data_IF_309484780220
#
_entry.id   IF_309484780220
#
_cell.length_a   1.000
_cell.length_b   1.000
_cell.length_c   1.000
_cell.angle_alpha   90.00
_cell.angle_beta   90.00
_cell.angle_gamma   90.00
#
_symmetry.space_group_name_H-M   'P 1'
#
loop_
_entity.id
_entity.type
_entity.pdbx_description
1 polymer ?
2 branched ?
3 non-polymer ?
4 non-polymer ?
5 water ?
#
# COMPACT_ATOMS: atom_id res chain seq x y z
N UNK A 36 -23.83 2.12 17.47
CA UNK A 36 -24.54 1.55 16.28
C UNK A 36 -24.00 0.16 15.92
N UNK A 37 -24.90 -0.67 15.39
CA UNK A 37 -24.58 -2.03 14.94
C UNK A 37 -25.22 -2.28 13.56
N UNK A 38 -24.84 -1.43 12.61
CA UNK A 38 -25.43 -1.40 11.27
C UNK A 38 -24.72 -2.30 10.25
N UNK A 39 -23.50 -2.77 10.57
CA UNK A 39 -22.70 -3.53 9.61
C UNK A 39 -22.15 -2.66 8.48
N UNK A 40 -21.95 -1.36 8.75
CA UNK A 40 -21.41 -0.41 7.78
C UNK A 40 -20.17 0.37 8.26
N UNK A 41 -19.79 0.20 9.53
CA UNK A 41 -18.71 1.01 10.11
C UNK A 41 -17.33 0.62 9.57
N UNK A 42 -16.42 1.56 9.66
CA UNK A 42 -15.04 1.33 9.28
C UNK A 42 -14.36 0.28 10.15
N UNK A 43 -13.49 -0.52 9.54
CA UNK A 43 -12.67 -1.46 10.26
C UNK A 43 -11.24 -0.97 10.37
N UNK A 44 -10.78 -0.82 11.61
CA UNK A 44 -9.47 -0.25 11.87
C UNK A 44 -8.34 -1.27 11.99
N UNK A 45 -8.63 -2.52 11.59
CA UNK A 45 -7.61 -3.56 11.39
C UNK A 45 -7.50 -3.93 9.90
N UNK A 46 -8.01 -3.06 9.03
CA UNK A 46 -7.96 -3.23 7.59
C UNK A 46 -7.21 -2.04 7.00
N UNK A 47 -6.09 -2.34 6.35
CA UNK A 47 -5.12 -1.36 5.87
C UNK A 47 -5.08 -1.38 4.36
N UNK A 48 -5.32 -0.27 3.69
CA UNK A 48 -5.39 -0.25 2.25
C UNK A 48 -4.23 0.61 1.72
N UNK A 49 -3.35 0.00 0.91
CA UNK A 49 -2.16 0.69 0.41
C UNK A 49 -2.51 1.76 -0.59
N UNK A 50 -2.07 2.98 -0.29
CA UNK A 50 -2.49 4.19 -1.00
C UNK A 50 -1.26 4.92 -1.54
N UNK A 51 -1.38 5.41 -2.76
CA UNK A 51 -0.28 6.05 -3.46
C UNK A 51 -0.70 7.49 -3.76
N UNK A 52 0.18 8.43 -3.39
CA UNK A 52 -0.06 9.87 -3.49
C UNK A 52 0.85 10.55 -4.53
N UNK A 53 1.26 9.79 -5.53
CA UNK A 53 2.29 10.22 -6.48
C UNK A 53 1.71 10.70 -7.83
N UNK A 54 0.38 10.82 -7.95
CA UNK A 54 -0.23 11.24 -9.20
C UNK A 54 -0.30 12.75 -9.28
N UNK A 55 -0.19 13.34 -10.46
CA UNK A 55 -0.42 14.78 -10.58
C UNK A 55 -1.45 15.08 -11.63
N UNK A 56 -1.99 16.29 -11.57
CA UNK A 56 -2.85 16.80 -12.63
C UNK A 56 -2.43 18.20 -13.00
N UNK A 57 -2.81 18.60 -14.19
CA UNK A 57 -2.55 19.96 -14.61
C UNK A 57 -3.22 20.94 -13.66
N UNK A 58 -4.43 20.62 -13.21
CA UNK A 58 -5.19 21.53 -12.35
C UNK A 58 -4.42 21.93 -11.10
N UNK A 59 -3.77 20.95 -10.46
CA UNK A 59 -3.08 21.20 -9.19
C UNK A 59 -1.56 21.28 -9.29
N UNK A 60 -0.97 20.33 -10.01
CA UNK A 60 0.49 20.21 -10.07
C UNK A 60 1.11 20.83 -11.31
N UNK A 61 0.28 21.15 -12.29
CA UNK A 61 0.78 21.62 -13.57
C UNK A 61 1.39 20.53 -14.42
N UNK A 62 1.20 19.28 -14.03
CA UNK A 62 1.75 18.18 -14.78
C UNK A 62 1.11 16.87 -14.36
N UNK A 63 1.11 15.92 -15.30
CA UNK A 63 0.59 14.57 -15.13
C UNK A 63 1.61 13.49 -14.63
N UNK A 64 2.12 13.76 -13.44
CA UNK A 64 3.09 12.87 -12.81
C UNK A 64 2.46 11.48 -12.59
N UNK A 65 3.28 10.45 -12.86
CA UNK A 65 2.94 9.04 -12.76
C UNK A 65 1.94 8.57 -13.82
N UNK A 66 0.96 9.38 -14.23
CA UNK A 66 0.18 9.01 -15.41
C UNK A 66 1.13 8.84 -16.61
N UNK A 67 2.15 9.70 -16.67
CA UNK A 67 3.35 9.54 -17.52
C UNK A 67 4.37 8.72 -16.73
N UNK A 68 4.98 7.72 -17.37
CA UNK A 68 5.91 6.84 -16.66
C UNK A 68 6.82 6.17 -17.65
N UNK A 69 8.08 6.00 -17.27
CA UNK A 69 9.03 5.25 -18.09
C UNK A 69 8.59 3.80 -18.22
N UNK A 70 8.84 3.22 -19.39
CA UNK A 70 8.64 1.80 -19.61
C UNK A 70 9.93 1.09 -19.22
N UNK A 71 9.83 0.05 -18.42
CA UNK A 71 11.02 -0.65 -17.95
C UNK A 71 11.58 -1.54 -19.05
N UNK A 72 12.91 -1.55 -19.24
CA UNK A 72 13.51 -2.56 -20.13
C UNK A 72 13.33 -3.95 -19.54
N UNK A 73 13.38 -4.92 -20.41
CA UNK A 73 13.32 -6.33 -20.00
C UNK A 73 14.64 -6.71 -19.33
N UNK A 74 14.62 -7.08 -18.04
CA UNK A 74 15.89 -7.46 -17.40
C UNK A 74 16.58 -8.68 -18.03
N UNK A 75 15.84 -9.48 -18.79
CA UNK A 75 16.42 -10.61 -19.55
C UNK A 75 16.51 -10.36 -21.07
N UNK A 76 16.37 -9.10 -21.50
CA UNK A 76 16.24 -8.75 -22.94
C UNK A 76 17.47 -8.20 -23.66
N UNK A 77 18.60 -8.19 -22.97
CA UNK A 77 19.85 -7.73 -23.58
C UNK A 77 20.02 -6.23 -23.66
N UNK A 78 21.13 -5.82 -24.26
CA UNK A 78 21.53 -4.42 -24.27
C UNK A 78 20.92 -3.66 -25.43
N UNK A 79 20.96 -2.34 -25.31
CA UNK A 79 20.49 -1.47 -26.37
C UNK A 79 18.99 -1.37 -26.50
N UNK A 80 18.24 -1.75 -25.47
CA UNK A 80 16.79 -1.55 -25.49
C UNK A 80 16.50 -0.06 -25.34
N UNK A 81 15.51 0.41 -26.08
CA UNK A 81 15.05 1.79 -25.95
C UNK A 81 13.56 1.72 -25.75
N UNK A 82 13.14 1.30 -24.53
CA UNK A 82 11.73 1.01 -24.26
C UNK A 82 10.78 2.19 -24.37
N UNK A 83 11.30 3.39 -24.13
CA UNK A 83 10.48 4.60 -24.23
C UNK A 83 9.69 4.88 -22.97
N UNK A 84 8.71 5.76 -23.12
CA UNK A 84 7.91 6.25 -22.01
C UNK A 84 6.45 6.31 -22.43
N UNK A 85 5.59 6.14 -21.45
CA UNK A 85 4.16 6.36 -21.60
C UNK A 85 3.97 7.87 -21.32
N UNK A 86 3.32 8.61 -22.23
CA UNK A 86 3.35 10.08 -22.08
C UNK A 86 2.37 10.69 -21.09
N UNK A 87 1.41 9.90 -20.60
CA UNK A 87 0.43 10.45 -19.67
C UNK A 87 -0.54 11.44 -20.28
N UNK A 88 -0.80 11.26 -21.57
CA UNK A 88 -1.86 12.00 -22.24
C UNK A 88 -3.22 11.42 -21.83
N UNK A 89 -4.30 12.10 -22.21
CA UNK A 89 -5.64 11.53 -21.97
C UNK A 89 -5.74 10.12 -22.54
N UNK A 90 -5.21 9.96 -23.72
CA UNK A 90 -5.32 8.73 -24.46
C UNK A 90 -4.39 7.62 -23.96
N UNK A 91 -3.22 7.98 -23.42
CA UNK A 91 -2.16 7.01 -23.09
C UNK A 91 -1.57 7.27 -21.71
N UNK A 92 -2.08 6.51 -20.74
CA UNK A 92 -1.64 6.60 -19.36
C UNK A 92 -0.94 5.31 -18.94
N UNK A 93 -0.19 5.38 -17.85
CA UNK A 93 0.64 4.29 -17.38
C UNK A 93 -0.14 3.30 -16.51
N UNK A 94 -1.16 2.71 -17.13
CA UNK A 94 -2.02 1.70 -16.50
C UNK A 94 -2.65 0.89 -17.60
N UNK A 95 -2.97 -0.36 -17.29
CA UNK A 95 -3.82 -1.16 -18.18
C UNK A 95 -5.31 -0.86 -17.99
N UNK A 96 -5.66 -0.14 -16.92
CA UNK A 96 -7.02 0.28 -16.62
C UNK A 96 -7.08 1.82 -16.69
N UNK A 97 -8.29 2.37 -16.52
CA UNK A 97 -8.49 3.81 -16.65
C UNK A 97 -9.33 4.32 -15.49
N UNK A 98 -8.82 5.30 -14.72
CA UNK A 98 -9.56 5.76 -13.53
C UNK A 98 -10.89 6.44 -13.88
N UNK A 99 -11.93 6.14 -13.10
CA UNK A 99 -13.17 6.91 -13.16
C UNK A 99 -12.94 8.41 -12.95
N UNK A 100 -11.99 8.75 -12.08
CA UNK A 100 -11.70 10.15 -11.78
C UNK A 100 -10.75 10.81 -12.76
N UNK A 101 -10.34 10.09 -13.81
CA UNK A 101 -9.43 10.63 -14.82
C UNK A 101 -8.00 10.76 -14.30
N UNK A 102 -7.21 11.57 -14.99
CA UNK A 102 -5.81 11.82 -14.63
C UNK A 102 -5.77 12.82 -13.50
N UNK A 103 -6.02 12.34 -12.29
CA UNK A 103 -6.20 13.20 -11.14
C UNK A 103 -4.85 13.57 -10.49
N UNK A 104 -4.90 14.65 -9.73
CA UNK A 104 -3.80 15.01 -8.85
C UNK A 104 -4.05 14.51 -7.43
N UNK A 105 -3.03 13.88 -6.86
CA UNK A 105 -3.04 13.49 -5.46
C UNK A 105 -2.98 14.69 -4.52
N UNK A 106 -2.71 15.89 -5.04
CA UNK A 106 -2.72 17.13 -4.28
C UNK A 106 -4.04 17.88 -4.37
N UNK A 107 -5.03 17.37 -5.10
CA UNK A 107 -6.29 18.07 -5.33
C UNK A 107 -7.21 17.75 -4.14
N UNK A 108 -7.52 18.73 -3.28
CA UNK A 108 -8.39 18.43 -2.14
C UNK A 108 -9.73 17.81 -2.53
N UNK A 109 -10.24 18.16 -3.70
CA UNK A 109 -11.51 17.62 -4.13
C UNK A 109 -11.41 16.09 -4.48
N UNK A 110 -10.30 15.68 -5.06
CA UNK A 110 -10.04 14.26 -5.28
C UNK A 110 -9.89 13.55 -3.95
N UNK A 111 -9.18 14.17 -3.01
CA UNK A 111 -8.95 13.52 -1.72
C UNK A 111 -10.29 13.29 -1.01
N UNK A 112 -11.20 14.26 -1.06
CA UNK A 112 -12.52 14.07 -0.49
C UNK A 112 -13.20 12.81 -1.06
N UNK A 113 -13.18 12.72 -2.39
CA UNK A 113 -13.78 11.58 -3.09
C UNK A 113 -13.12 10.26 -2.67
N UNK A 114 -11.79 10.25 -2.58
CA UNK A 114 -11.11 9.05 -2.14
C UNK A 114 -11.55 8.67 -0.72
N UNK A 115 -11.69 9.62 0.18
CA UNK A 115 -12.10 9.26 1.53
C UNK A 115 -13.52 8.70 1.54
N UNK A 116 -14.40 9.24 0.69
CA UNK A 116 -15.75 8.66 0.59
C UNK A 116 -15.67 7.23 0.04
N UNK A 117 -14.71 6.94 -0.84
CA UNK A 117 -14.51 5.57 -1.36
C UNK A 117 -14.02 4.64 -0.26
N UNK A 118 -13.11 5.11 0.61
CA UNK A 118 -12.69 4.33 1.77
C UNK A 118 -13.88 4.02 2.68
N UNK A 119 -14.75 5.01 2.89
CA UNK A 119 -15.95 4.75 3.70
C UNK A 119 -16.83 3.67 3.06
N UNK A 120 -17.01 3.75 1.74
CA UNK A 120 -17.79 2.72 1.03
C UNK A 120 -17.16 1.33 1.18
N UNK A 121 -15.84 1.26 1.14
CA UNK A 121 -15.11 0.00 1.26
C UNK A 121 -15.00 -0.51 2.70
N UNK A 122 -15.28 0.35 3.68
CA UNK A 122 -15.15 0.04 5.10
C UNK A 122 -13.70 -0.13 5.56
N UNK A 123 -12.77 0.42 4.78
CA UNK A 123 -11.35 0.29 5.08
C UNK A 123 -10.94 1.47 5.97
N UNK A 124 -10.66 1.21 7.25
CA UNK A 124 -10.42 2.27 8.18
C UNK A 124 -9.05 2.87 8.20
N UNK A 125 -8.04 2.20 7.59
CA UNK A 125 -6.67 2.69 7.61
C UNK A 125 -6.12 2.83 6.20
N UNK A 126 -5.65 4.03 5.89
CA UNK A 126 -4.97 4.37 4.66
C UNK A 126 -3.45 4.24 4.94
N UNK A 127 -2.80 3.31 4.22
CA UNK A 127 -1.37 3.03 4.42
C UNK A 127 -0.60 3.75 3.31
N UNK A 128 -0.11 4.93 3.64
CA UNK A 128 0.41 5.90 2.67
C UNK A 128 1.84 5.63 2.27
N UNK A 129 2.06 5.42 0.98
CA UNK A 129 3.43 5.31 0.45
C UNK A 129 4.26 6.51 0.89
N UNK A 130 5.51 6.26 1.30
CA UNK A 130 6.37 7.33 1.80
C UNK A 130 7.77 7.11 1.31
N UNK A 131 8.20 8.04 0.44
CA UNK A 131 9.46 7.96 -0.32
C UNK A 131 10.54 8.92 0.15
N UNK A 132 10.30 9.65 1.24
CA UNK A 132 11.29 10.56 1.79
C UNK A 132 11.77 11.55 0.74
N UNK A 133 10.80 12.22 0.12
CA UNK A 133 11.14 13.14 -0.96
C UNK A 133 11.75 14.45 -0.46
N UNK A 134 11.54 14.82 0.81
CA UNK A 134 12.14 16.03 1.39
C UNK A 134 11.81 17.24 0.50
N UNK A 135 10.54 17.40 0.20
CA UNK A 135 10.10 18.49 -0.62
C UNK A 135 8.79 19.02 -0.10
N UNK A 136 8.65 20.31 -0.26
CA UNK A 136 7.48 21.05 0.11
C UNK A 136 6.16 20.42 -0.38
N UNK A 137 6.19 19.97 -1.62
CA UNK A 137 4.94 19.49 -2.23
C UNK A 137 4.48 18.17 -1.57
N UNK A 138 5.43 17.33 -1.13
CA UNK A 138 5.19 16.08 -0.31
C UNK A 138 4.57 16.45 1.00
N UNK A 139 5.20 17.40 1.67
CA UNK A 139 4.70 17.83 2.98
C UNK A 139 3.27 18.35 2.87
N UNK A 140 2.98 19.12 1.82
CA UNK A 140 1.63 19.63 1.64
C UNK A 140 0.65 18.48 1.44
N UNK A 141 0.97 17.54 0.58
CA UNK A 141 0.13 16.41 0.30
C UNK A 141 -0.20 15.57 1.55
N UNK A 142 0.83 15.27 2.33
CA UNK A 142 0.60 14.48 3.54
C UNK A 142 -0.41 15.18 4.47
N UNK A 143 -0.24 16.49 4.65
CA UNK A 143 -1.19 17.23 5.49
C UNK A 143 -2.58 17.23 4.93
N UNK A 144 -2.72 17.37 3.61
CA UNK A 144 -4.05 17.34 2.98
C UNK A 144 -4.71 15.98 3.17
N UNK A 145 -3.93 14.91 3.05
CA UNK A 145 -4.47 13.55 3.20
C UNK A 145 -4.92 13.32 4.64
N UNK A 146 -4.11 13.69 5.61
CA UNK A 146 -4.53 13.57 7.02
C UNK A 146 -5.80 14.34 7.29
N UNK A 147 -5.87 15.58 6.81
CA UNK A 147 -7.07 16.40 7.03
C UNK A 147 -8.30 15.79 6.43
N UNK A 148 -8.18 15.32 5.17
CA UNK A 148 -9.35 14.74 4.50
C UNK A 148 -9.77 13.44 5.19
N UNK A 149 -8.80 12.61 5.57
CA UNK A 149 -9.09 11.37 6.26
C UNK A 149 -9.86 11.63 7.55
N UNK A 150 -9.45 12.63 8.31
CA UNK A 150 -10.08 12.85 9.62
C UNK A 150 -11.54 13.20 9.48
N UNK A 151 -11.92 13.88 8.41
CA UNK A 151 -13.32 14.27 8.23
C UNK A 151 -14.25 13.06 8.14
N UNK A 152 -13.69 11.92 7.75
CA UNK A 152 -14.44 10.69 7.57
C UNK A 152 -14.05 9.62 8.57
N UNK A 153 -13.28 9.99 9.61
CA UNK A 153 -12.87 9.05 10.66
C UNK A 153 -11.88 8.00 10.15
N UNK A 154 -11.26 8.24 9.00
CA UNK A 154 -10.21 7.35 8.52
C UNK A 154 -8.90 7.68 9.17
N UNK A 155 -8.09 6.64 9.39
CA UNK A 155 -6.77 6.79 9.99
C UNK A 155 -5.70 6.62 8.92
N UNK A 156 -4.51 7.13 9.19
CA UNK A 156 -3.38 7.10 8.26
C UNK A 156 -2.16 6.54 8.99
N UNK A 157 -1.52 5.56 8.33
CA UNK A 157 -0.21 5.11 8.74
C UNK A 157 0.72 5.20 7.52
N UNK A 158 2.02 5.03 7.76
CA UNK A 158 3.01 5.17 6.69
C UNK A 158 3.58 3.83 6.25
N UNK A 159 3.77 3.75 4.94
CA UNK A 159 4.39 2.60 4.26
C UNK A 159 5.77 3.06 3.81
N UNK A 160 6.80 2.68 4.56
CA UNK A 160 8.15 3.20 4.39
C UNK A 160 8.84 2.48 3.24
N UNK A 161 9.08 3.22 2.16
CA UNK A 161 9.58 2.67 0.92
C UNK A 161 11.10 2.62 0.93
N UNK A 162 11.69 1.92 -0.05
CA UNK A 162 13.16 1.79 -0.14
C UNK A 162 13.79 3.01 -0.78
N UNK A 163 13.81 4.10 -0.04
CA UNK A 163 14.40 5.35 -0.49
C UNK A 163 15.93 5.25 -0.50
N UNK A 164 16.62 6.17 -1.21
CA UNK A 164 18.08 6.04 -1.38
C UNK A 164 18.82 6.04 -0.06
N UNK A 165 19.75 5.10 0.09
CA UNK A 165 20.58 4.98 1.27
C UNK A 165 19.79 4.74 2.55
N UNK A 166 18.56 4.21 2.44
CA UNK A 166 17.80 3.87 3.62
C UNK A 166 18.65 2.94 4.50
N UNK A 167 18.64 3.21 5.80
CA UNK A 167 19.39 2.41 6.77
C UNK A 167 18.73 2.63 8.12
N UNK A 168 19.11 1.89 9.15
CA UNK A 168 18.35 2.00 10.39
C UNK A 168 18.52 3.35 11.09
N UNK A 169 19.63 4.04 10.86
CA UNK A 169 19.83 5.34 11.50
C UNK A 169 18.91 6.39 10.87
N UNK A 170 18.92 6.54 9.55
CA UNK A 170 18.00 7.47 8.96
C UNK A 170 16.55 7.01 9.08
N UNK A 171 16.28 5.71 9.14
CA UNK A 171 14.91 5.27 9.45
C UNK A 171 14.49 5.77 10.80
N UNK A 172 15.34 5.62 11.80
CA UNK A 172 14.98 6.14 13.12
C UNK A 172 14.69 7.61 13.06
N UNK A 173 15.56 8.37 12.40
CA UNK A 173 15.39 9.81 12.31
C UNK A 173 14.07 10.16 11.63
N UNK A 174 13.73 9.40 10.59
CA UNK A 174 12.49 9.64 9.87
C UNK A 174 11.24 9.23 10.64
N UNK A 175 11.32 8.15 11.41
CA UNK A 175 10.24 7.75 12.31
C UNK A 175 10.02 8.84 13.36
N UNK A 176 11.10 9.34 13.94
CA UNK A 176 11.01 10.45 14.88
C UNK A 176 10.35 11.67 14.22
N UNK A 177 10.76 12.00 13.01
CA UNK A 177 10.18 13.13 12.30
C UNK A 177 8.70 12.94 12.04
N UNK A 178 8.31 11.76 11.54
CA UNK A 178 6.92 11.54 11.23
C UNK A 178 6.04 11.55 12.49
N UNK A 179 6.50 10.93 13.57
CA UNK A 179 5.73 10.95 14.83
C UNK A 179 5.67 12.37 15.39
N UNK A 180 6.77 13.12 15.33
CA UNK A 180 6.79 14.50 15.83
C UNK A 180 5.85 15.39 15.02
N UNK A 181 5.92 15.27 13.69
CA UNK A 181 5.14 16.14 12.81
C UNK A 181 3.65 15.81 12.82
N UNK A 182 3.33 14.52 12.81
CA UNK A 182 1.98 14.05 12.55
C UNK A 182 1.33 13.30 13.70
N UNK A 183 2.08 12.95 14.74
CA UNK A 183 1.56 12.09 15.79
C UNK A 183 0.40 12.65 16.57
N UNK A 184 0.28 13.98 16.63
CA UNK A 184 -0.86 14.61 17.30
C UNK A 184 -2.02 14.91 16.37
N UNK A 185 -1.89 14.58 15.07
CA UNK A 185 -2.99 14.79 14.17
C UNK A 185 -4.05 13.75 14.55
N UNK A 186 -5.33 14.14 14.58
CA UNK A 186 -6.37 13.18 14.97
C UNK A 186 -6.52 11.96 14.06
N UNK A 187 -6.07 12.05 12.79
CA UNK A 187 -6.12 10.92 11.88
C UNK A 187 -4.90 10.00 11.97
N UNK A 188 -3.88 10.32 12.75
CA UNK A 188 -2.70 9.47 12.83
C UNK A 188 -3.05 8.15 13.50
N UNK A 189 -2.76 7.05 12.83
CA UNK A 189 -3.15 5.74 13.33
C UNK A 189 -2.36 5.29 14.55
N UNK A 190 -3.04 4.73 15.54
CA UNK A 190 -2.39 3.99 16.62
C UNK A 190 -3.17 2.71 16.91
N UNK A 191 -2.40 1.67 17.26
CA UNK A 191 -2.94 0.38 17.69
C UNK A 191 -2.44 0.17 19.11
N UNK A 192 -3.37 0.06 20.06
CA UNK A 192 -3.06 -0.07 21.49
C UNK A 192 -1.97 0.93 21.95
N UNK A 193 -2.11 2.16 21.46
CA UNK A 193 -1.22 3.25 21.83
C UNK A 193 0.02 3.44 20.98
N UNK A 194 0.27 2.56 20.01
CA UNK A 194 1.49 2.62 19.22
C UNK A 194 1.20 2.97 17.78
N UNK A 195 1.99 3.85 17.18
CA UNK A 195 1.98 3.97 15.72
C UNK A 195 2.33 2.63 15.07
N UNK A 196 2.02 2.51 13.77
CA UNK A 196 2.35 1.30 13.00
C UNK A 196 2.98 1.72 11.68
N UNK A 197 4.08 1.08 11.30
CA UNK A 197 4.70 1.29 10.01
C UNK A 197 4.82 -0.04 9.28
N UNK A 198 4.52 -0.02 7.98
CA UNK A 198 4.88 -1.11 7.07
C UNK A 198 6.23 -0.79 6.46
N UNK A 199 7.13 -1.75 6.38
CA UNK A 199 8.46 -1.51 5.81
C UNK A 199 8.64 -2.35 4.56
N UNK A 200 8.55 -1.70 3.40
CA UNK A 200 8.66 -2.42 2.14
C UNK A 200 10.11 -2.80 1.90
N UNK A 201 10.32 -4.01 1.34
CA UNK A 201 11.64 -4.54 0.99
C UNK A 201 12.58 -4.44 2.23
N UNK A 202 12.03 -4.80 3.40
CA UNK A 202 12.81 -4.83 4.64
C UNK A 202 13.98 -5.79 4.61
N UNK A 203 13.98 -6.74 3.66
CA UNK A 203 15.12 -7.65 3.43
C UNK A 203 16.36 -6.99 2.86
N UNK A 204 16.23 -5.77 2.33
CA UNK A 204 17.38 -5.02 1.88
C UNK A 204 18.24 -4.57 3.08
N UNK A 205 17.79 -4.81 4.35
CA UNK A 205 18.58 -4.42 5.52
C UNK A 205 18.78 -5.66 6.37
N UNK A 206 20.02 -5.92 6.75
CA UNK A 206 20.38 -7.10 7.52
C UNK A 206 19.70 -7.10 8.90
N UNK A 207 19.33 -8.30 9.38
CA UNK A 207 18.82 -8.43 10.75
C UNK A 207 19.70 -7.80 11.81
N UNK A 208 21.03 -7.89 11.66
CA UNK A 208 21.91 -7.29 12.66
C UNK A 208 21.77 -5.77 12.74
N UNK A 209 21.44 -5.13 11.63
CA UNK A 209 21.13 -3.70 11.66
C UNK A 209 19.75 -3.45 12.26
N UNK A 210 18.74 -4.19 11.83
CA UNK A 210 17.40 -4.05 12.41
C UNK A 210 17.41 -4.18 13.92
N UNK A 211 18.19 -5.12 14.45
CA UNK A 211 18.23 -5.38 15.88
C UNK A 211 18.60 -4.11 16.65
N UNK A 212 19.47 -3.28 16.07
CA UNK A 212 19.90 -2.06 16.73
C UNK A 212 18.76 -1.07 16.96
N UNK A 213 17.79 -1.10 16.07
CA UNK A 213 16.61 -0.26 16.11
C UNK A 213 15.46 -0.87 16.88
N UNK A 214 15.31 -2.20 16.77
CA UNK A 214 14.07 -2.85 17.15
C UNK A 214 14.18 -3.80 18.34
N UNK A 215 15.35 -4.23 18.74
CA UNK A 215 15.48 -4.96 20.00
C UNK A 215 15.35 -3.97 21.14
N UNK A 216 14.76 -4.37 22.28
CA UNK A 216 14.77 -3.47 23.44
C UNK A 216 16.16 -3.07 23.90
N UNK A 217 17.16 -3.90 23.61
CA UNK A 217 18.55 -3.60 23.94
C UNK A 217 19.36 -2.96 22.84
N UNK A 218 18.73 -2.69 21.70
CA UNK A 218 19.44 -2.21 20.58
C UNK A 218 20.10 -0.86 20.79
N UNK A 219 21.24 -0.67 20.14
CA UNK A 219 22.04 0.53 20.25
C UNK A 219 21.29 1.82 20.06
N UNK A 220 20.33 1.82 19.12
CA UNK A 220 19.50 2.99 18.82
C UNK A 220 18.03 2.62 18.91
N UNK A 221 17.68 1.88 19.96
CA UNK A 221 16.34 1.34 20.04
C UNK A 221 15.28 2.42 20.05
N UNK A 222 14.13 2.09 19.48
CA UNK A 222 12.89 2.83 19.70
C UNK A 222 12.06 2.22 20.81
N UNK A 223 12.38 1.01 21.27
CA UNK A 223 11.53 0.39 22.29
C UNK A 223 11.61 1.19 23.59
N UNK A 224 10.44 1.35 24.24
CA UNK A 224 10.32 2.07 25.50
C UNK A 224 10.61 3.57 25.37
N UNK A 225 10.63 4.09 24.15
CA UNK A 225 10.82 5.50 23.91
C UNK A 225 9.51 6.12 23.43
N UNK A 226 9.52 7.44 23.30
CA UNK A 226 8.39 8.17 22.74
C UNK A 226 8.11 7.79 21.29
N UNK A 227 9.06 7.11 20.64
CA UNK A 227 8.98 6.84 19.22
C UNK A 227 8.80 5.37 18.93
N UNK A 228 8.40 4.60 19.96
CA UNK A 228 8.12 3.19 19.78
C UNK A 228 6.96 3.05 18.77
N UNK A 229 6.97 1.95 18.03
CA UNK A 229 5.98 1.69 16.99
C UNK A 229 5.93 0.20 16.69
N UNK A 230 4.80 -0.23 16.15
CA UNK A 230 4.68 -1.57 15.57
C UNK A 230 5.32 -1.55 14.19
N UNK A 231 6.34 -2.37 14.01
CA UNK A 231 7.11 -2.40 12.76
C UNK A 231 6.79 -3.70 12.05
N UNK A 232 6.19 -3.57 10.87
CA UNK A 232 5.69 -4.70 10.11
C UNK A 232 6.58 -4.88 8.88
N UNK A 233 7.38 -5.95 8.89
CA UNK A 233 8.30 -6.19 7.79
C UNK A 233 7.70 -7.04 6.68
N UNK A 234 8.34 -7.03 5.52
CA UNK A 234 7.84 -7.73 4.35
C UNK A 234 8.36 -9.17 4.32
N UNK A 235 7.49 -10.14 4.57
CA UNK A 235 7.83 -11.56 4.43
C UNK A 235 7.78 -11.93 2.96
N UNK A 236 8.93 -12.30 2.39
CA UNK A 236 9.02 -12.68 0.99
C UNK A 236 9.09 -14.21 0.79
N UNK A 237 10.22 -14.79 1.13
CA UNK A 237 10.57 -16.14 0.67
C UNK A 237 10.22 -17.23 1.68
N UNK A 238 10.96 -18.33 1.68
CA UNK A 238 10.54 -19.51 2.42
C UNK A 238 10.73 -19.34 3.92
N UNK A 239 10.01 -20.13 4.73
CA UNK A 239 10.15 -20.05 6.19
C UNK A 239 11.59 -20.22 6.69
N UNK A 240 12.38 -21.07 6.03
CA UNK A 240 13.74 -21.30 6.48
C UNK A 240 14.57 -20.01 6.51
N UNK A 241 14.25 -19.09 5.61
CA UNK A 241 14.89 -17.79 5.56
C UNK A 241 14.13 -16.77 6.42
N UNK A 242 12.82 -16.72 6.26
CA UNK A 242 12.04 -15.63 6.84
C UNK A 242 11.84 -15.75 8.34
N UNK A 243 11.71 -16.97 8.87
CA UNK A 243 11.49 -17.11 10.32
C UNK A 243 12.66 -16.50 11.11
N UNK A 244 13.91 -16.92 10.83
CA UNK A 244 15.01 -16.32 11.60
C UNK A 244 15.18 -14.84 11.29
N UNK A 245 14.90 -14.42 10.05
CA UNK A 245 15.00 -13.02 9.70
C UNK A 245 14.10 -12.18 10.63
N UNK A 246 12.83 -12.55 10.69
CA UNK A 246 11.86 -11.77 11.44
C UNK A 246 12.18 -11.78 12.95
N UNK A 247 12.57 -12.94 13.48
CA UNK A 247 12.94 -13.03 14.89
C UNK A 247 14.19 -12.21 15.19
N UNK A 248 15.23 -12.38 14.39
CA UNK A 248 16.52 -11.72 14.64
C UNK A 248 16.45 -10.23 14.40
N UNK A 249 15.54 -9.79 13.54
CA UNK A 249 15.36 -8.37 13.26
C UNK A 249 14.47 -7.68 14.29
N UNK A 250 13.72 -8.46 15.09
CA UNK A 250 12.82 -7.91 16.10
C UNK A 250 11.64 -7.14 15.52
N UNK A 251 11.20 -7.51 14.34
CA UNK A 251 9.93 -6.94 13.83
C UNK A 251 8.77 -7.36 14.72
N UNK A 252 7.77 -6.50 14.79
CA UNK A 252 6.55 -6.82 15.52
C UNK A 252 5.60 -7.70 14.73
N UNK A 253 5.78 -7.74 13.41
CA UNK A 253 4.89 -8.50 12.56
C UNK A 253 5.38 -8.47 11.15
N UNK A 254 4.55 -8.99 10.22
CA UNK A 254 4.92 -9.08 8.85
C UNK A 254 3.69 -9.04 7.96
N UNK A 255 3.92 -8.58 6.74
CA UNK A 255 2.94 -8.51 5.68
C UNK A 255 3.55 -9.10 4.41
N UNK A 256 2.75 -9.22 3.36
CA UNK A 256 3.22 -9.95 2.16
C UNK A 256 3.22 -9.12 0.88
N UNK A 257 2.45 -8.03 0.88
CA UNK A 257 2.27 -7.03 -0.19
C UNK A 257 1.70 -7.55 -1.51
N UNK A 258 2.38 -8.49 -2.18
CA UNK A 258 2.10 -8.71 -3.59
C UNK A 258 0.68 -9.17 -3.81
N UNK A 259 0.02 -8.54 -4.79
CA UNK A 259 -1.35 -8.89 -5.13
C UNK A 259 -1.44 -10.14 -5.98
N UNK A 260 -0.33 -10.53 -6.63
CA UNK A 260 -0.32 -11.67 -7.52
C UNK A 260 -0.01 -12.96 -6.75
N UNK A 261 -0.99 -13.85 -6.70
CA UNK A 261 -0.80 -15.09 -5.98
C UNK A 261 0.38 -15.86 -6.55
N UNK A 262 1.18 -16.41 -5.67
CA UNK A 262 2.31 -17.23 -6.09
C UNK A 262 3.55 -16.49 -6.50
N UNK A 263 3.54 -15.15 -6.47
CA UNK A 263 4.72 -14.40 -6.86
C UNK A 263 5.88 -14.71 -5.90
N UNK A 264 5.59 -14.79 -4.61
CA UNK A 264 6.53 -15.21 -3.59
C UNK A 264 5.85 -16.29 -2.74
N UNK A 265 6.65 -16.97 -1.90
CA UNK A 265 6.09 -17.86 -0.89
C UNK A 265 5.04 -17.10 -0.04
N UNK A 266 5.37 -15.88 0.38
CA UNK A 266 4.49 -15.12 1.23
C UNK A 266 3.18 -14.73 0.59
N UNK A 267 3.18 -14.54 -0.74
CA UNK A 267 1.97 -14.18 -1.47
C UNK A 267 1.28 -15.41 -2.07
N UNK A 268 1.56 -16.59 -1.53
CA UNK A 268 0.87 -17.83 -1.90
C UNK A 268 -0.11 -18.15 -0.78
N UNK A 269 -1.43 -17.91 -1.00
CA UNK A 269 -2.34 -17.96 0.15
C UNK A 269 -2.49 -19.30 0.84
N UNK A 270 -2.18 -20.40 0.17
CA UNK A 270 -2.17 -21.70 0.85
C UNK A 270 -1.12 -21.79 1.97
N UNK A 271 -0.16 -20.86 2.01
CA UNK A 271 0.79 -20.82 3.11
C UNK A 271 0.32 -20.02 4.32
N UNK A 272 -0.82 -19.33 4.19
CA UNK A 272 -1.21 -18.38 5.22
C UNK A 272 -1.61 -19.03 6.55
N UNK A 273 -2.27 -20.18 6.53
CA UNK A 273 -2.58 -20.85 7.79
C UNK A 273 -1.30 -21.12 8.59
N UNK A 274 -0.28 -21.66 7.92
CA UNK A 274 1.01 -21.99 8.55
C UNK A 274 1.75 -20.74 9.03
N UNK A 275 1.71 -19.69 8.22
CA UNK A 275 2.35 -18.45 8.58
C UNK A 275 1.69 -17.84 9.81
N UNK A 276 0.36 -17.91 9.87
CA UNK A 276 -0.36 -17.41 11.03
C UNK A 276 -0.04 -18.22 12.29
N UNK A 277 0.03 -19.54 12.16
CA UNK A 277 0.40 -20.39 13.30
C UNK A 277 1.75 -20.01 13.86
N UNK A 278 2.73 -19.81 12.98
CA UNK A 278 4.06 -19.38 13.40
C UNK A 278 4.01 -18.00 14.07
N UNK A 279 3.27 -17.08 13.46
CA UNK A 279 3.14 -15.75 14.04
C UNK A 279 2.61 -15.81 15.46
N UNK A 280 1.53 -16.56 15.66
CA UNK A 280 0.92 -16.67 16.97
C UNK A 280 1.90 -17.28 17.98
N UNK A 281 2.61 -18.33 17.58
CA UNK A 281 3.59 -18.99 18.44
C UNK A 281 4.72 -18.05 18.86
N UNK A 282 5.03 -17.06 18.04
CA UNK A 282 6.18 -16.19 18.24
C UNK A 282 5.83 -14.75 18.57
N UNK A 283 4.56 -14.50 18.90
CA UNK A 283 4.13 -13.18 19.32
C UNK A 283 4.21 -12.11 18.25
N UNK A 284 4.02 -12.50 16.99
CA UNK A 284 4.10 -11.59 15.85
C UNK A 284 2.73 -11.37 15.26
N UNK A 285 2.55 -10.18 14.68
CA UNK A 285 1.30 -9.82 14.01
C UNK A 285 1.40 -10.09 12.49
N UNK A 286 0.63 -11.01 11.97
CA UNK A 286 0.60 -11.30 10.53
C UNK A 286 -0.53 -10.53 9.89
N UNK A 287 -0.19 -9.74 8.87
CA UNK A 287 -1.12 -8.89 8.14
C UNK A 287 -1.04 -9.28 6.65
N UNK A 288 -1.64 -10.41 6.26
CA UNK A 288 -1.55 -10.82 4.86
C UNK A 288 -2.12 -9.76 3.94
N UNK A 289 -1.56 -9.66 2.74
CA UNK A 289 -2.03 -8.72 1.75
C UNK A 289 -2.87 -9.43 0.69
N UNK A 290 -4.06 -8.87 0.42
CA UNK A 290 -4.98 -9.40 -0.57
C UNK A 290 -5.19 -8.36 -1.64
N UNK A 291 -5.42 -8.80 -2.87
CA UNK A 291 -5.71 -7.88 -3.94
C UNK A 291 -6.63 -8.47 -4.97
N UNK A 292 -7.15 -7.60 -5.86
CA UNK A 292 -8.20 -8.04 -6.78
C UNK A 292 -7.70 -8.61 -8.10
N UNK A 293 -6.41 -8.49 -8.36
CA UNK A 293 -5.80 -8.92 -9.61
C UNK A 293 -4.44 -8.25 -9.72
N UNK A 294 -3.78 -8.48 -10.86
CA UNK A 294 -2.48 -7.87 -11.12
C UNK A 294 -2.27 -7.81 -12.62
N UNK A 295 -1.84 -6.66 -13.12
CA UNK A 295 -1.34 -6.57 -14.50
C UNK A 295 -0.59 -5.25 -14.63
N UNK A 296 0.67 -5.35 -15.09
CA UNK A 296 1.54 -4.18 -15.18
C UNK A 296 2.19 -4.06 -16.53
N UNK A 297 1.60 -4.65 -17.58
CA UNK A 297 2.28 -4.75 -18.86
C UNK A 297 2.35 -3.47 -19.66
N UNK A 298 1.63 -2.40 -19.33
CA UNK A 298 1.91 -1.12 -19.97
C UNK A 298 3.30 -0.60 -19.59
N UNK A 299 3.66 -0.72 -18.30
CA UNK A 299 4.98 -0.26 -17.86
C UNK A 299 6.05 -1.34 -17.87
N UNK A 300 5.66 -2.61 -17.87
CA UNK A 300 6.61 -3.74 -17.85
C UNK A 300 6.10 -4.78 -18.86
N UNK A 301 6.26 -4.51 -20.18
CA UNK A 301 5.62 -5.35 -21.20
C UNK A 301 6.04 -6.81 -21.19
N UNK A 302 7.24 -7.06 -20.67
CA UNK A 302 7.87 -8.37 -20.52
C UNK A 302 7.39 -9.15 -19.30
N UNK A 303 6.52 -8.56 -18.47
CA UNK A 303 6.16 -9.16 -17.19
C UNK A 303 4.81 -9.86 -17.20
N UNK A 304 4.41 -10.37 -18.37
CA UNK A 304 3.11 -10.99 -18.47
C UNK A 304 2.89 -12.22 -17.63
N UNK A 305 3.93 -12.92 -17.21
CA UNK A 305 3.73 -14.11 -16.38
C UNK A 305 3.13 -13.81 -15.01
N UNK A 306 3.21 -12.55 -14.57
CA UNK A 306 2.67 -12.14 -13.28
C UNK A 306 1.19 -11.71 -13.38
N UNK A 307 0.64 -11.64 -14.59
CA UNK A 307 -0.76 -11.27 -14.72
C UNK A 307 -1.64 -12.24 -13.94
N UNK A 308 -2.57 -11.68 -13.19
CA UNK A 308 -3.62 -12.43 -12.52
C UNK A 308 -4.94 -11.79 -12.90
N UNK A 309 -5.79 -12.57 -13.57
CA UNK A 309 -7.06 -12.07 -14.09
C UNK A 309 -8.11 -11.90 -12.99
N UNK A 310 -8.89 -10.82 -13.10
CA UNK A 310 -9.88 -10.49 -12.04
C UNK A 310 -11.12 -11.39 -12.00
N UNK A 311 -11.48 -11.96 -13.15
CA UNK A 311 -12.66 -12.87 -13.28
C UNK A 311 -13.90 -12.33 -12.56
N UNK A 312 -14.25 -11.07 -12.83
CA UNK A 312 -15.49 -10.48 -12.30
C UNK A 312 -15.57 -10.51 -10.78
N UNK A 313 -14.43 -10.49 -10.15
CA UNK A 313 -14.33 -10.47 -8.69
C UNK A 313 -13.96 -11.79 -8.05
N UNK A 314 -13.95 -12.88 -8.82
CA UNK A 314 -13.72 -14.17 -8.22
C UNK A 314 -12.29 -14.32 -7.68
N UNK A 315 -11.31 -13.68 -8.32
CA UNK A 315 -9.95 -13.71 -7.81
C UNK A 315 -9.88 -13.03 -6.44
N UNK A 316 -10.47 -11.84 -6.35
CA UNK A 316 -10.45 -11.07 -5.09
C UNK A 316 -11.13 -11.88 -4.00
N UNK A 317 -12.28 -12.45 -4.31
CA UNK A 317 -13.02 -13.25 -3.35
C UNK A 317 -12.18 -14.39 -2.82
N UNK A 318 -11.51 -15.11 -3.72
CA UNK A 318 -10.72 -16.26 -3.27
C UNK A 318 -9.59 -15.83 -2.33
N UNK A 319 -8.92 -14.73 -2.66
CA UNK A 319 -7.78 -14.29 -1.87
C UNK A 319 -8.23 -13.77 -0.49
N UNK A 320 -9.30 -12.98 -0.48
CA UNK A 320 -9.80 -12.43 0.76
C UNK A 320 -10.30 -13.57 1.66
N UNK A 321 -10.98 -14.56 1.08
CA UNK A 321 -11.44 -15.69 1.87
C UNK A 321 -10.27 -16.41 2.54
N UNK A 322 -9.17 -16.62 1.81
CA UNK A 322 -8.01 -17.30 2.38
C UNK A 322 -7.44 -16.52 3.57
N UNK A 323 -7.38 -15.19 3.45
CA UNK A 323 -6.88 -14.40 4.57
C UNK A 323 -7.75 -14.59 5.80
N UNK A 324 -9.07 -14.48 5.63
CA UNK A 324 -9.98 -14.61 6.75
C UNK A 324 -9.89 -16.01 7.36
N UNK A 325 -9.87 -17.03 6.52
CA UNK A 325 -9.78 -18.42 6.98
C UNK A 325 -8.50 -18.72 7.72
N UNK A 326 -7.43 -17.98 7.46
CA UNK A 326 -6.18 -18.19 8.16
C UNK A 326 -6.28 -17.74 9.61
N UNK A 327 -7.30 -16.94 9.96
CA UNK A 327 -7.53 -16.56 11.34
C UNK A 327 -6.71 -15.38 11.80
N UNK A 328 -6.30 -14.53 10.87
CA UNK A 328 -5.49 -13.35 11.17
C UNK A 328 -6.32 -12.29 11.85
N UNK A 329 -5.59 -11.38 12.50
CA UNK A 329 -6.12 -10.24 13.24
C UNK A 329 -6.24 -8.94 12.47
N UNK A 330 -5.62 -8.90 11.29
CA UNK A 330 -5.54 -7.70 10.49
C UNK A 330 -5.26 -8.14 9.06
N UNK A 331 -5.75 -7.35 8.11
CA UNK A 331 -5.60 -7.63 6.69
C UNK A 331 -5.17 -6.36 5.99
N UNK A 332 -4.29 -6.49 5.01
CA UNK A 332 -3.90 -5.37 4.16
C UNK A 332 -4.37 -5.63 2.73
N UNK A 333 -4.69 -4.54 2.04
CA UNK A 333 -5.24 -4.58 0.68
C UNK A 333 -4.29 -3.89 -0.27
N UNK A 334 -3.82 -4.67 -1.25
CA UNK A 334 -2.96 -4.21 -2.34
C UNK A 334 -3.84 -4.17 -3.57
N UNK A 335 -4.41 -3.01 -3.93
CA UNK A 335 -4.13 -1.68 -3.41
C UNK A 335 -5.36 -0.81 -3.58
N UNK A 336 -5.34 0.37 -2.98
CA UNK A 336 -6.36 1.35 -3.34
C UNK A 336 -6.17 1.78 -4.79
N UNK A 337 -4.94 2.22 -5.12
CA UNK A 337 -4.70 2.97 -6.37
C UNK A 337 -3.30 2.82 -6.91
N UNK A 338 -2.77 1.59 -6.91
CA UNK A 338 -1.51 1.32 -7.63
C UNK A 338 -1.94 0.96 -9.07
N UNK A 339 -2.25 2.01 -9.83
CA UNK A 339 -2.79 1.87 -11.18
C UNK A 339 -1.77 1.24 -12.12
N UNK A 340 -0.47 1.45 -11.90
CA UNK A 340 0.54 0.88 -12.77
C UNK A 340 0.55 -0.63 -12.75
N UNK A 341 0.16 -1.19 -11.60
CA UNK A 341 0.24 -2.63 -11.38
C UNK A 341 -1.11 -3.32 -11.45
N UNK A 342 -2.17 -2.56 -11.74
CA UNK A 342 -3.45 -3.17 -11.97
C UNK A 342 -4.02 -3.86 -10.76
N UNK A 343 -3.61 -3.45 -9.55
CA UNK A 343 -4.08 -4.04 -8.32
C UNK A 343 -5.15 -3.16 -7.64
N UNK A 344 -5.54 -2.06 -8.28
CA UNK A 344 -6.38 -1.08 -7.60
C UNK A 344 -7.81 -1.55 -7.38
N UNK A 345 -8.40 -1.15 -6.25
CA UNK A 345 -9.84 -1.26 -6.04
C UNK A 345 -10.57 0.04 -6.37
N UNK A 346 -9.84 1.14 -6.57
CA UNK A 346 -10.44 2.40 -6.94
C UNK A 346 -11.26 2.22 -8.20
N UNK A 347 -12.42 2.90 -8.33
CA UNK A 347 -13.23 2.76 -9.55
C UNK A 347 -12.50 3.07 -10.83
N UNK A 348 -12.73 2.18 -11.81
CA UNK A 348 -12.20 2.23 -13.18
C UNK A 348 -13.38 2.22 -14.13
N UNK A 349 -13.21 2.82 -15.30
CA UNK A 349 -14.26 2.89 -16.30
C UNK A 349 -13.78 2.34 -17.62
N UNK A 350 -14.71 1.84 -18.45
CA UNK A 350 -14.34 1.46 -19.80
C UNK A 350 -13.82 2.66 -20.57
N UNK A 351 -12.78 2.43 -21.37
CA UNK A 351 -12.21 3.49 -22.21
C UNK A 351 -11.40 2.89 -23.33
N UNK A 352 -11.70 3.37 -24.52
CA UNK A 352 -10.92 3.03 -25.67
C UNK A 352 -10.53 4.32 -26.34
N UNK A 353 -9.24 4.53 -26.42
CA UNK A 353 -8.74 5.73 -27.07
C UNK A 353 -8.08 5.31 -28.36
N UNK A 354 -7.64 6.32 -29.10
CA UNK A 354 -6.89 6.06 -30.32
C UNK A 354 -5.54 5.37 -30.06
N UNK A 355 -5.07 5.41 -28.81
CA UNK A 355 -3.75 4.85 -28.47
C UNK A 355 -3.77 3.49 -27.74
N UNK A 356 -4.86 3.15 -27.06
CA UNK A 356 -4.91 1.95 -26.23
C UNK A 356 -6.34 1.61 -25.92
N UNK A 357 -6.63 0.31 -25.87
CA UNK A 357 -7.91 -0.19 -25.42
C UNK A 357 -7.70 -0.68 -23.98
N UNK A 358 -8.27 0.03 -23.02
CA UNK A 358 -8.02 -0.29 -21.62
C UNK A 358 -8.86 -1.50 -21.21
N UNK A 359 -8.37 -2.20 -20.20
CA UNK A 359 -9.18 -3.13 -19.45
C UNK A 359 -10.17 -2.36 -18.59
N UNK A 360 -11.20 -3.04 -18.10
CA UNK A 360 -12.20 -2.42 -17.24
C UNK A 360 -12.82 -3.49 -16.36
N UNK A 361 -13.78 -3.11 -15.53
CA UNK A 361 -14.33 -4.06 -14.56
C UNK A 361 -15.35 -5.04 -15.13
N UNK A 362 -15.39 -5.07 -16.45
CA UNK A 362 -16.16 -6.06 -17.24
C UNK A 362 -17.61 -6.06 -16.87
N UNK A 363 -18.12 -7.20 -16.47
CA UNK A 363 -19.51 -7.23 -16.13
C UNK A 363 -19.85 -6.53 -14.84
N UNK A 364 -18.85 -6.14 -14.07
CA UNK A 364 -19.10 -5.42 -12.84
C UNK A 364 -19.04 -3.92 -13.05
N UNK A 365 -19.78 -3.21 -12.20
CA UNK A 365 -19.83 -1.75 -12.22
C UNK A 365 -18.52 -1.12 -11.68
N UNK A 366 -18.27 0.17 -11.98
CA UNK A 366 -16.99 0.78 -11.57
C UNK A 366 -16.69 0.70 -10.08
N UNK A 367 -17.72 0.79 -9.22
CA UNK A 367 -17.52 0.73 -7.76
C UNK A 367 -17.59 -0.66 -7.17
N UNK A 368 -17.60 -1.69 -8.02
CA UNK A 368 -17.78 -3.04 -7.52
C UNK A 368 -16.71 -3.44 -6.52
N UNK A 369 -15.44 -3.09 -6.77
CA UNK A 369 -14.40 -3.55 -5.86
C UNK A 369 -14.46 -2.82 -4.52
N UNK A 370 -14.99 -1.59 -4.48
CA UNK A 370 -15.24 -0.93 -3.19
C UNK A 370 -16.34 -1.66 -2.42
N UNK A 371 -17.46 -1.93 -3.09
CA UNK A 371 -18.53 -2.59 -2.34
C UNK A 371 -18.21 -4.05 -2.03
N UNK A 372 -17.40 -4.71 -2.86
CA UNK A 372 -16.97 -6.07 -2.53
C UNK A 372 -15.99 -6.11 -1.38
N UNK A 373 -15.13 -5.07 -1.31
CA UNK A 373 -14.29 -4.92 -0.11
C UNK A 373 -15.15 -4.81 1.16
N UNK A 374 -16.21 -3.99 1.10
CA UNK A 374 -17.10 -3.85 2.26
C UNK A 374 -17.71 -5.19 2.68
N UNK A 375 -18.08 -6.00 1.68
CA UNK A 375 -18.61 -7.35 1.94
C UNK A 375 -17.59 -8.18 2.72
N UNK A 376 -16.34 -8.17 2.25
CA UNK A 376 -15.30 -8.96 2.92
C UNK A 376 -14.91 -8.42 4.28
N UNK A 377 -14.89 -7.09 4.44
CA UNK A 377 -14.66 -6.50 5.75
C UNK A 377 -15.71 -7.02 6.73
N UNK A 378 -16.96 -7.10 6.28
CA UNK A 378 -18.01 -7.63 7.15
C UNK A 378 -17.77 -9.08 7.55
N UNK A 379 -17.37 -9.91 6.57
CA UNK A 379 -17.02 -11.31 6.90
C UNK A 379 -15.83 -11.41 7.83
N UNK A 380 -14.84 -10.54 7.63
CA UNK A 380 -13.68 -10.51 8.51
C UNK A 380 -14.11 -10.16 9.95
N UNK A 381 -14.96 -9.15 10.09
CA UNK A 381 -15.43 -8.72 11.42
C UNK A 381 -16.24 -9.78 12.09
N UNK A 382 -17.02 -10.52 11.31
CA UNK A 382 -17.85 -11.59 11.86
C UNK A 382 -16.98 -12.66 12.49
N UNK A 383 -15.78 -12.88 11.91
CA UNK A 383 -14.76 -13.86 12.32
C UNK A 383 -13.82 -13.43 13.44
N UNK A 384 -13.77 -12.14 13.74
CA UNK A 384 -12.67 -11.58 14.57
C UNK A 384 -12.74 -11.97 16.04
#
# INVERSE_FOLDING_TARGET
>A
MGSSHHHHHHSSGLVPRGSHMDDNNPSNSENNGGNNNLGTELDYDTFCFYYDWYGSEAIDGQYRHWAHAIAPDPNGGSGQNPGTIPGTQESIASNFYPQLGRYSSSDPNILTKHMDMFVMARTGVLALTWWNEQDETEAKRIGLILDAADKKKIKVCFHLEPYPSRNVQNLRENIVKLITRYGNHPAFYRKDGKPLFFIYDSYLIEPSEWEKLLSPGGSITIRNTAYDALMIGLWTSSPTVQRPFILNAHFDGFYTYFAATGFTYGSTPTNWVSMQKWAKENGKIFIPSVGPGYIDTRIRPWNGSVIRTRTDGQYYDAMYRKAIEAGVSAISITSFNEWHEGSQIEPAVPYTSSEFTYLDYENREPDYYLTRTAYWVGKFRESKQ
#
